data_IF_395120477082
#
_entry.id   IF_395120477082
#
_cell.length_a   1.000
_cell.length_b   1.000
_cell.length_c   1.000
_cell.angle_alpha   90.00
_cell.angle_beta   90.00
_cell.angle_gamma   90.00
#
_symmetry.space_group_name_H-M   'P 1'
#
loop_
_entity.id
_entity.type
_entity.pdbx_description
1 polymer ?
#
# COMPACT_ATOMS: atom_id res chain seq x y z
N UNK A 1 9.55 24.81 5.12
CA UNK A 1 8.39 24.55 5.82
C UNK A 1 9.12 23.32 5.10
N UNK A 2 9.16 21.94 6.02
CA UNK A 2 9.40 20.63 5.65
C UNK A 2 8.34 19.88 5.89
N UNK A 3 7.77 19.86 4.47
CA UNK A 3 6.60 18.95 4.21
C UNK A 3 6.89 17.71 4.49
N UNK A 4 6.73 17.64 5.96
CA UNK A 4 6.90 15.53 6.05
C UNK A 4 5.63 14.92 5.57
N UNK A 5 5.88 14.30 4.43
CA UNK A 5 5.37 13.68 3.66
C UNK A 5 4.70 12.56 4.80
N UNK A 6 3.51 13.07 5.40
CA UNK A 6 2.55 11.90 6.35
C UNK A 6 1.97 10.80 5.57
N UNK A 7 2.19 10.76 4.15
CA UNK A 7 1.48 9.38 3.93
C UNK A 7 3.03 8.36 3.09
N UNK A 8 2.68 7.19 3.19
CA UNK A 8 3.91 6.80 2.71
C UNK A 8 3.68 6.30 0.94
N UNK A 9 4.70 5.26 0.74
CA UNK A 9 4.49 5.02 -0.92
C UNK A 9 3.71 3.61 -0.84
N UNK A 10 3.02 3.68 -1.90
CA UNK A 10 2.48 2.02 -2.30
C UNK A 10 2.53 1.74 -3.45
N UNK A 11 2.49 0.34 -3.72
CA UNK A 11 3.24 -0.40 -4.91
C UNK A 11 2.41 -1.49 -5.38
N UNK A 12 1.54 -1.70 -6.48
CA UNK A 12 1.31 -2.94 -6.98
C UNK A 12 2.08 -3.64 -7.67
N UNK A 13 2.60 -4.66 -7.22
CA UNK A 13 3.09 -5.70 -7.74
C UNK A 13 2.79 -7.08 -8.16
N UNK A 14 3.34 -7.35 -9.35
CA UNK A 14 2.70 -8.44 -9.69
C UNK A 14 3.74 -9.68 -9.04
N UNK A 15 3.34 -10.27 -8.60
CA UNK A 15 4.21 -11.49 -7.82
C UNK A 15 3.43 -12.69 -8.08
N UNK A 16 3.98 -13.75 -9.58
CA UNK A 16 3.55 -14.45 -9.80
C UNK A 16 2.13 -13.85 -10.47
N UNK A 17 1.04 -14.41 -10.39
CA UNK A 17 -0.70 -14.28 -11.16
C UNK A 17 -0.94 -12.82 -10.44
N UNK A 18 -0.75 -13.60 -8.47
CA UNK A 18 -1.35 -12.28 -8.50
C UNK A 18 -0.89 -10.96 -8.00
N UNK A 19 -1.58 -9.88 -8.26
CA UNK A 19 -1.29 -8.63 -7.92
C UNK A 19 -0.89 -8.61 -6.12
N UNK A 20 -0.20 -8.06 -5.62
CA UNK A 20 0.22 -8.10 -3.99
C UNK A 20 0.20 -6.23 -4.03
N UNK A 21 -0.22 -6.07 -2.93
CA UNK A 21 0.03 -4.35 -2.17
C UNK A 21 0.99 -4.61 -1.95
N UNK A 22 2.37 -3.60 -1.97
CA UNK A 22 3.45 -3.62 -1.49
C UNK A 22 3.54 -2.27 -0.73
N UNK A 23 3.85 -1.88 0.57
CA UNK A 23 4.01 -0.38 1.54
C UNK A 23 5.43 -0.40 1.49
N UNK A 24 5.87 1.14 1.72
CA UNK A 24 7.07 1.33 2.21
C UNK A 24 6.61 3.25 3.09
N UNK A 25 7.23 3.61 3.64
CA UNK A 25 7.15 4.23 4.39
C UNK A 25 8.17 5.82 3.86
N UNK A 26 9.10 5.07 3.43
CA UNK A 26 10.48 5.72 2.86
C UNK A 26 10.46 4.93 1.88
N UNK A 27 11.05 6.43 0.48
CA UNK A 27 11.82 5.62 -0.34
C UNK A 27 13.18 5.05 -0.44
N UNK A 28 13.66 5.18 0.84
CA UNK A 28 15.22 4.80 1.31
C UNK A 28 14.51 2.92 1.92
N UNK A 29 12.96 2.71 1.91
CA UNK A 29 12.84 1.61 2.75
C UNK A 29 12.58 0.33 1.37
N UNK A 30 13.02 -0.49 1.86
CA UNK A 30 12.21 -1.69 0.88
C UNK A 30 10.54 -2.04 1.27
N UNK A 31 10.59 -2.11 -0.07
CA UNK A 31 8.82 -2.69 0.10
C UNK A 31 9.02 -3.69 0.66
N UNK A 32 7.60 -3.56 1.26
CA UNK A 32 7.39 -5.20 2.35
C UNK A 32 6.03 -4.91 1.84
N UNK A 33 5.30 -6.11 2.09
CA UNK A 33 3.90 -6.36 1.67
C UNK A 33 3.11 -5.67 2.71
N UNK A 34 1.43 -5.82 2.06
CA UNK A 34 0.69 -4.63 3.19
C UNK A 34 0.16 -4.81 4.00
N UNK A 35 0.44 -6.78 4.41
CA UNK A 35 0.44 -7.56 5.66
C UNK A 35 0.76 -7.26 6.50
N UNK A 36 1.93 -7.16 6.27
CA UNK A 36 3.12 -6.35 7.41
C UNK A 36 2.60 -5.05 8.19
N UNK A 37 1.74 -4.41 7.68
CA UNK A 37 1.05 -3.27 8.24
C UNK A 37 -0.42 -3.47 8.52
N UNK A 38 -0.78 -4.48 9.84
CA UNK A 38 -2.12 -4.76 10.38
C UNK A 38 -2.26 -3.68 10.89
N UNK A 39 -2.11 -2.32 11.02
CA UNK A 39 -2.32 -0.90 11.45
C UNK A 39 -3.22 -0.13 10.06
N UNK A 40 -2.63 -0.71 8.82
CA UNK A 40 -3.35 -0.07 7.74
C UNK A 40 -4.41 -1.31 7.08
N UNK A 41 -3.75 -2.34 7.45
CA UNK A 41 -4.63 -3.57 6.45
C UNK A 41 -6.16 -3.20 6.62
N UNK A 42 -6.80 -3.23 5.81
CA UNK A 42 -8.32 -3.36 6.18
C UNK A 42 -8.99 -4.64 5.36
N UNK A 43 -9.60 -5.20 6.08
CA UNK A 43 -10.39 -6.83 5.38
C UNK A 43 -11.03 -6.67 4.37
N UNK A 44 -10.52 -7.17 3.25
CA UNK A 44 -11.04 -7.10 1.54
C UNK A 44 -12.04 -7.50 1.92
N UNK A 45 -13.05 -7.03 0.73
CA UNK A 45 -14.17 -7.40 0.31
C UNK A 45 -14.56 -8.91 -0.14
N UNK A 46 -15.34 -9.62 -0.51
CA UNK A 46 -15.03 -10.68 -0.87
C UNK A 46 -15.84 -11.10 -2.59
N UNK A 47 -14.67 -10.77 -3.51
CA UNK A 47 -14.82 -10.60 -5.25
C UNK A 47 -14.00 -9.49 -5.29
N UNK A 48 -12.99 -9.27 -4.58
CA UNK A 48 -11.78 -7.77 -5.00
C UNK A 48 -10.55 -8.58 -4.98
N UNK A 49 -9.76 -8.00 -5.86
CA UNK A 49 -8.20 -8.20 -5.34
C UNK A 49 -7.54 -7.64 -4.10
N UNK A 50 -6.91 -8.87 -3.59
CA UNK A 50 -6.55 -8.85 -2.07
C UNK A 50 -5.69 -7.79 -2.52
N UNK A 51 -5.64 -6.96 -1.12
CA UNK A 51 -5.34 -5.14 -0.91
C UNK A 51 -5.81 -4.35 -1.27
N UNK A 52 -7.32 -4.13 -2.15
CA UNK A 52 -7.99 -2.95 -2.85
C UNK A 52 -8.34 -2.12 -1.40
N UNK A 53 -9.17 -3.20 -0.05
CA UNK A 53 -9.25 -2.26 0.98
C UNK A 53 -8.51 -1.04 1.33
N UNK A 54 -7.33 -1.86 1.68
CA UNK A 54 -6.28 -1.43 1.85
C UNK A 54 -5.26 -0.01 1.42
N UNK A 55 -5.67 -0.55 0.01
CA UNK A 55 -5.45 0.61 -0.85
C UNK A 55 -5.98 1.34 -1.18
N UNK A 56 -7.69 1.69 -0.84
CA UNK A 56 -8.27 2.98 -0.56
C UNK A 56 -8.29 3.71 0.28
N UNK A 57 -7.93 2.88 1.49
CA UNK A 57 -8.11 3.33 2.82
C UNK A 57 -6.59 4.10 3.11
N UNK A 58 -5.44 3.60 2.09
CA UNK A 58 -4.35 4.25 1.97
C UNK A 58 -4.21 5.55 1.25
N UNK A 59 -5.34 5.42 0.24
CA UNK A 59 -5.08 6.70 -0.48
C UNK A 59 -6.05 7.55 0.29
N UNK A 60 -6.83 7.44 0.93
CA UNK A 60 -7.78 8.80 1.79
C UNK A 60 -6.69 9.17 2.74
N UNK A 61 -5.07 8.71 3.55
CA UNK A 61 -4.27 9.00 3.99
C UNK A 61 -3.25 9.33 3.41
N UNK A 62 -3.35 10.10 2.09
CA UNK A 62 -2.70 10.67 1.18
C UNK A 62 -1.23 9.96 1.12
N UNK A 63 -1.40 8.81 0.87
CA UNK A 63 -0.46 7.80 0.72
C UNK A 63 -0.33 7.84 -0.64
N UNK A 64 1.08 7.56 -1.80
CA UNK A 64 1.21 7.98 -2.92
C UNK A 64 1.39 6.42 -3.33
N UNK A 65 0.24 6.14 -4.48
CA UNK A 65 0.03 5.39 -5.14
C UNK A 65 1.07 4.97 -6.58
N UNK A 66 2.32 4.48 -6.69
CA UNK A 66 3.38 4.40 -7.42
C UNK A 66 2.96 3.02 -8.45
N UNK A 67 2.67 3.55 -9.69
CA UNK A 67 2.79 2.64 -10.75
C UNK A 67 3.69 1.65 -10.93
N UNK A 68 3.94 0.01 -11.00
CA UNK A 68 4.86 -0.41 -11.53
C UNK A 68 5.31 -0.54 -13.32
#
# INVERSE_FOLDING_TARGET
MADIPKGGQMLWKLVGEDRVLHLRHNASESWRYYEEFPDYVQPDPQGFSKGIATFMALLKQDWVAIKS
#
